data_IF_641810642977
#
_entry.id   IF_641810642977
#
_cell.length_a   1.000
_cell.length_b   1.000
_cell.length_c   1.000
_cell.angle_alpha   90.00
_cell.angle_beta   90.00
_cell.angle_gamma   90.00
#
_symmetry.space_group_name_H-M   'P 1'
#
loop_
_entity.id
_entity.type
_entity.pdbx_description
1 polymer ?
#
# COMPACT_ATOMS: atom_id res chain seq x y z
N UNK A 1 -3.30 31.98 -25.57
CA UNK A 1 -2.90 31.25 -26.14
C UNK A 1 -2.34 30.62 -24.43
N UNK A 2 -3.35 29.63 -24.09
CA UNK A 2 -3.06 28.68 -22.80
C UNK A 2 -1.74 28.18 -22.87
N UNK A 3 -0.75 28.59 -21.66
CA UNK A 3 0.62 27.86 -21.87
C UNK A 3 0.62 26.78 -20.59
N UNK A 4 0.06 25.62 -20.77
CA UNK A 4 0.51 24.60 -19.74
C UNK A 4 2.06 24.31 -20.00
N UNK A 5 2.13 24.69 -18.21
CA UNK A 5 3.07 24.05 -17.90
C UNK A 5 3.50 22.41 -17.32
N UNK A 6 3.90 21.84 -18.08
CA UNK A 6 3.98 20.63 -17.90
C UNK A 6 5.07 19.91 -16.95
N UNK A 7 4.78 20.70 -15.99
CA UNK A 7 5.56 20.36 -14.52
C UNK A 7 5.15 19.40 -13.89
N UNK A 8 5.45 18.38 -14.14
CA UNK A 8 5.40 16.89 -13.29
C UNK A 8 5.68 17.04 -12.18
N UNK A 9 4.52 16.58 -11.24
CA UNK A 9 4.87 16.62 -10.00
C UNK A 9 5.19 15.18 -9.57
N UNK A 10 6.70 15.07 -9.21
CA UNK A 10 6.96 13.86 -9.02
C UNK A 10 6.76 13.25 -7.62
N UNK A 11 6.55 14.93 -6.85
CA UNK A 11 6.42 14.24 -5.55
C UNK A 11 4.87 13.91 -5.11
N UNK A 12 3.97 13.67 -5.98
CA UNK A 12 2.74 13.10 -6.04
C UNK A 12 3.04 11.58 -5.30
N UNK A 13 3.79 10.88 -6.05
CA UNK A 13 3.87 9.25 -6.22
C UNK A 13 4.59 8.67 -4.63
N UNK A 14 5.77 9.53 -4.32
CA UNK A 14 5.99 9.31 -2.52
C UNK A 14 5.61 10.02 -1.60
N UNK A 15 4.93 9.82 -0.59
CA UNK A 15 4.85 10.44 0.91
C UNK A 15 5.25 9.70 1.71
N UNK A 16 6.33 10.34 2.44
CA UNK A 16 7.27 10.37 3.59
C UNK A 16 6.70 11.20 4.53
N UNK A 17 6.61 10.61 5.74
CA UNK A 17 5.90 11.36 7.07
C UNK A 17 6.92 10.75 8.13
N UNK A 18 6.59 11.68 8.89
CA UNK A 18 6.72 11.20 10.54
C UNK A 18 5.64 11.55 11.19
N UNK A 19 4.95 9.52 11.34
CA UNK A 19 3.61 9.85 12.13
C UNK A 19 3.83 10.26 13.58
N UNK A 20 3.23 11.79 14.26
CA UNK A 20 3.87 12.32 15.42
C UNK A 20 3.37 11.79 16.95
N UNK A 21 2.08 10.82 16.63
CA UNK A 21 1.65 9.78 17.37
C UNK A 21 2.51 8.60 18.00
N UNK A 22 3.32 7.66 16.52
CA UNK A 22 4.39 7.12 17.17
C UNK A 22 5.64 7.28 16.90
N UNK A 23 5.93 8.65 16.50
CA UNK A 23 7.16 8.79 16.03
C UNK A 23 8.07 8.31 14.98
N UNK A 24 6.92 7.01 14.28
CA UNK A 24 7.62 6.52 13.21
C UNK A 24 7.53 7.30 11.92
N UNK A 25 8.56 7.15 11.56
CA UNK A 25 9.11 7.23 10.01
C UNK A 25 8.32 6.73 8.82
N UNK A 26 6.69 6.84 8.27
CA UNK A 26 5.83 5.83 7.42
C UNK A 26 6.13 6.57 5.68
N UNK A 27 6.18 5.45 5.43
CA UNK A 27 6.61 5.56 3.71
C UNK A 27 5.54 5.46 2.43
N UNK A 28 4.89 5.91 1.61
CA UNK A 28 4.39 5.30 0.62
C UNK A 28 4.73 5.39 -0.82
N UNK A 29 4.57 4.90 -1.64
CA UNK A 29 4.95 4.94 -2.90
C UNK A 29 3.55 4.15 -3.38
N UNK A 30 3.12 4.93 -4.31
CA UNK A 30 2.15 4.60 -5.53
C UNK A 30 2.83 4.27 -7.03
N UNK A 31 2.24 2.42 -7.00
CA UNK A 31 2.87 1.85 -8.05
C UNK A 31 1.94 2.33 -9.45
N UNK A 32 0.60 2.76 -9.38
CA UNK A 32 -0.29 2.59 -10.22
C UNK A 32 -1.47 3.60 -9.57
N UNK A 33 -2.20 4.35 -10.78
CA UNK A 33 -3.30 4.91 -10.72
C UNK A 33 -4.16 4.55 -11.66
N UNK A 34 -5.14 3.97 -11.64
CA UNK A 34 -6.12 3.07 -12.26
C UNK A 34 -7.61 3.81 -12.14
N UNK A 35 -8.12 3.79 -13.41
CA UNK A 35 -9.36 4.81 -13.89
C UNK A 35 -10.41 3.42 -14.32
N UNK A 36 -11.25 3.29 -13.61
CA UNK A 36 -12.53 2.18 -14.09
C UNK A 36 -12.99 2.44 -15.20
N UNK A 37 -13.17 3.21 -15.93
CA UNK A 37 -13.97 3.88 -17.21
C UNK A 37 -13.78 4.84 -18.02
N UNK A 38 -12.13 5.41 -17.47
CA UNK A 38 -11.61 6.65 -18.04
C UNK A 38 -11.24 7.53 -17.08
N UNK A 39 -10.50 8.91 -17.84
CA UNK A 39 -9.94 9.38 -16.34
C UNK A 39 -10.17 10.53 -15.90
N UNK A 40 -11.48 10.78 -15.64
CA UNK A 40 -12.53 11.80 -15.49
C UNK A 40 -13.18 11.81 -14.61
N UNK A 41 -13.31 10.67 -13.93
CA UNK A 41 -14.62 10.39 -12.20
C UNK A 41 -13.81 9.99 -11.42
N UNK A 42 -13.75 8.65 -11.25
CA UNK A 42 -13.11 8.01 -10.14
C UNK A 42 -11.73 7.41 -10.81
N UNK A 43 -11.03 7.55 -9.38
CA UNK A 43 -9.21 6.58 -9.63
C UNK A 43 -9.20 6.23 -8.33
N UNK A 44 -8.43 4.82 -8.16
CA UNK A 44 -7.90 3.86 -7.34
C UNK A 44 -5.99 4.20 -7.37
N UNK A 45 -5.94 4.66 -6.70
CA UNK A 45 -4.76 4.40 -6.62
C UNK A 45 -4.30 2.86 -5.68
N UNK A 46 -2.77 2.48 -6.17
CA UNK A 46 -2.65 1.30 -6.25
C UNK A 46 -0.87 1.76 -5.15
N UNK A 47 -0.87 1.46 -3.79
CA UNK A 47 0.62 1.75 -3.89
C UNK A 47 0.91 0.69 -2.68
N UNK A 48 2.16 0.61 -2.71
CA UNK A 48 3.01 0.19 -1.44
C UNK A 48 3.86 1.28 -0.45
N UNK A 49 3.35 0.54 1.30
CA UNK A 49 3.27 1.66 2.19
C UNK A 49 4.29 0.62 3.28
N UNK A 50 5.57 1.54 3.93
CA UNK A 50 6.75 1.03 4.93
C UNK A 50 6.13 1.11 6.03
N UNK A 51 6.10 -0.10 7.24
CA UNK A 51 6.48 0.45 8.49
C UNK A 51 7.41 -0.25 8.85
N UNK A 52 8.29 0.03 9.94
CA UNK A 52 9.42 0.10 10.78
C UNK A 52 8.71 -1.08 11.51
N UNK A 53 7.28 -1.22 12.05
CA UNK A 53 7.01 -2.43 13.01
C UNK A 53 6.70 -3.80 12.16
N UNK A 54 6.74 -3.46 10.75
CA UNK A 54 6.75 -4.95 10.23
C UNK A 54 8.08 -5.26 9.70
N UNK A 55 9.27 -5.14 9.73
CA UNK A 55 10.01 -5.02 9.06
C UNK A 55 11.16 -6.32 9.29
N UNK A 56 10.27 -6.75 10.51
CA UNK A 56 11.25 -8.48 10.75
C UNK A 56 10.74 -9.42 10.27
N UNK A 57 9.79 -9.34 9.08
CA UNK A 57 8.86 -9.96 7.77
C UNK A 57 9.18 -9.46 7.19
N UNK A 58 9.64 -10.98 6.07
CA UNK A 58 9.63 -10.56 4.42
C UNK A 58 8.52 -11.05 3.54
N UNK A 59 7.49 -9.89 3.19
CA UNK A 59 6.47 -10.67 2.87
C UNK A 59 6.60 -10.67 1.27
N UNK A 60 5.73 -10.17 0.42
CA UNK A 60 5.56 -10.09 -0.97
C UNK A 60 6.38 -9.07 -1.64
N UNK A 61 6.22 -7.96 -1.14
CA UNK A 61 6.64 -6.56 -1.07
C UNK A 61 8.19 -6.08 -0.36
N UNK A 62 8.78 -7.28 0.18
CA UNK A 62 9.99 -7.00 1.22
C UNK A 62 9.97 -6.47 2.33
N UNK A 63 10.77 -6.55 3.04
CA UNK A 63 10.98 -6.50 4.50
C UNK A 63 10.29 -5.12 4.61
N UNK A 64 8.97 -5.04 5.68
CA UNK A 64 8.76 -3.95 6.47
C UNK A 64 7.52 -3.30 5.05
N UNK A 65 7.23 -3.72 3.65
CA UNK A 65 6.20 -3.18 2.76
C UNK A 65 5.50 -4.48 2.91
N UNK A 66 4.20 -3.40 2.44
CA UNK A 66 2.53 -3.96 2.36
C UNK A 66 2.36 -3.43 0.92
N UNK A 67 1.15 -4.15 0.46
CA UNK A 67 0.29 -3.76 -0.38
C UNK A 67 -0.65 -2.61 0.53
N UNK A 68 -0.99 -1.65 0.28
CA UNK A 68 -2.37 -0.89 0.45
C UNK A 68 -3.72 -1.67 0.48
N UNK A 69 -4.31 -2.10 1.13
CA UNK A 69 -5.27 -3.04 1.03
C UNK A 69 -6.37 -3.06 2.20
N UNK A 70 -7.70 -3.26 1.83
CA UNK A 70 -8.36 -3.74 2.60
C UNK A 70 -8.57 -4.72 2.87
N UNK A 71 -8.03 -5.61 4.36
CA UNK A 71 -7.93 -6.89 5.02
C UNK A 71 -8.74 -6.78 6.47
N UNK A 72 -9.06 -8.07 6.65
CA UNK A 72 -9.65 -8.18 7.79
C UNK A 72 -8.78 -9.93 8.21
N UNK A 73 -7.87 -9.87 8.92
CA UNK A 73 -6.98 -11.33 9.61
C UNK A 73 -8.01 -11.36 10.83
N UNK A 74 -8.69 -12.98 10.94
CA UNK A 74 -9.35 -13.56 11.38
C UNK A 74 -8.39 -13.86 13.16
N UNK A 75 -7.24 -14.20 12.59
CA UNK A 75 -6.10 -14.78 13.42
C UNK A 75 -6.09 -13.81 14.63
N UNK A 76 -5.43 -12.45 14.27
CA UNK A 76 -5.56 -11.33 15.16
C UNK A 76 -6.92 -10.49 15.36
N UNK A 77 -8.05 -10.43 14.92
CA UNK A 77 -9.06 -10.02 14.84
C UNK A 77 -8.85 -8.25 13.79
N UNK A 78 -8.10 -8.65 13.64
CA UNK A 78 -7.39 -6.57 13.05
C UNK A 78 -8.50 -6.83 11.82
N UNK A 79 -8.81 -5.13 11.51
CA UNK A 79 -9.04 -5.03 10.43
C UNK A 79 -8.33 -4.11 9.68
N UNK A 80 -7.65 -3.76 8.50
CA UNK A 80 -6.93 -2.79 8.55
C UNK A 80 -7.27 -2.34 6.81
N UNK A 81 -7.76 -0.70 6.74
CA UNK A 81 -8.13 -0.10 5.59
C UNK A 81 -7.26 0.10 4.33
N UNK A 82 -7.42 0.28 3.49
CA UNK A 82 -6.63 0.73 2.00
C UNK A 82 -5.76 2.16 2.53
N UNK A 83 -6.52 3.15 3.66
CA UNK A 83 -5.87 4.07 3.83
C UNK A 83 -4.45 4.20 4.92
N UNK A 84 -4.13 2.80 5.46
CA UNK A 84 -3.55 2.18 5.96
C UNK A 84 -4.25 1.99 7.66
N UNK A 85 -5.34 2.60 8.24
CA UNK A 85 -5.14 2.57 9.09
C UNK A 85 -6.03 0.77 9.97
N UNK A 86 -5.64 0.76 10.88
CA UNK A 86 -5.64 -1.07 11.68
C UNK A 86 -6.36 -0.30 12.75
N UNK A 87 -7.52 -1.37 12.74
CA UNK A 87 -8.95 -1.18 14.10
C UNK A 87 -8.86 -2.61 14.42
N UNK A 88 -8.76 -2.98 16.27
CA UNK A 88 -8.85 -4.14 16.94
C UNK A 88 -9.93 -4.12 16.78
N UNK A 89 -10.91 -5.63 16.22
CA UNK A 89 -12.04 -6.02 16.49
C UNK A 89 -12.71 -6.70 17.95
N UNK A 90 -13.47 -7.56 18.13
CA UNK A 90 -14.45 -8.39 18.73
C UNK A 90 -14.44 -9.05 18.22
N UNK A 91 -13.54 -9.72 17.21
CA UNK A 91 -13.91 -11.11 16.30
C UNK A 91 -14.71 -11.14 15.20
N UNK A 92 -14.97 -11.76 14.29
CA UNK A 92 -15.97 -12.14 13.18
C UNK A 92 -17.23 -12.26 13.77
N UNK A 93 -18.50 -11.83 13.21
CA UNK A 93 -19.45 -11.81 13.82
C UNK A 93 -20.48 -12.52 12.47
N UNK A 94 -21.38 -13.33 13.68
CA UNK A 94 -22.86 -13.91 13.05
C UNK A 94 -22.89 -13.28 11.62
N UNK A 95 -23.53 -14.28 10.55
CA UNK A 95 -23.87 -13.55 9.20
C UNK A 95 -25.04 -12.99 9.56
N UNK A 96 -25.21 -11.36 8.62
CA UNK A 96 -25.85 -10.50 9.17
C UNK A 96 -25.68 -9.23 10.05
N UNK A 97 -24.72 -9.49 10.75
CA UNK A 97 -24.23 -8.89 12.25
C UNK A 97 -22.79 -7.92 11.52
N UNK A 98 -22.81 -6.70 12.01
CA UNK A 98 -21.90 -5.94 12.66
C UNK A 98 -20.97 -5.97 13.02
N UNK A 99 -19.68 -5.91 12.40
CA UNK A 99 -18.34 -5.95 13.10
C UNK A 99 -18.07 -5.07 14.02
N UNK A 100 -17.67 -5.49 14.87
CA UNK A 100 -17.55 -4.29 16.42
C UNK A 100 -16.11 -3.45 16.70
N UNK A 101 -15.64 -2.64 16.26
CA UNK A 101 -14.48 -1.69 16.07
C UNK A 101 -14.26 -1.61 17.51
N UNK A 102 -12.98 -2.13 18.36
CA UNK A 102 -12.80 -1.60 19.45
C UNK A 102 -12.43 0.00 19.34
N UNK A 103 -12.68 0.91 20.08
CA UNK A 103 -12.17 2.27 21.11
C UNK A 103 -12.66 3.44 19.64
N UNK A 104 -13.49 2.75 18.80
CA UNK A 104 -13.64 3.49 17.66
C UNK A 104 -14.88 4.63 17.85
N UNK A 105 -14.79 6.02 17.59
CA UNK A 105 -15.57 7.06 18.04
C UNK A 105 -16.04 7.68 16.90
N UNK A 106 -15.47 7.44 15.60
CA UNK A 106 -16.24 8.05 14.05
C UNK A 106 -16.86 6.89 13.51
N UNK A 107 -18.10 7.14 12.71
CA UNK A 107 -19.41 6.26 12.32
C UNK A 107 -19.00 6.34 10.77
N UNK A 108 -18.04 6.43 10.13
CA UNK A 108 -17.36 6.92 9.03
C UNK A 108 -17.42 5.57 7.93
N UNK A 109 -17.83 4.64 7.99
CA UNK A 109 -17.76 3.39 7.85
C UNK A 109 -18.45 2.03 8.47
N UNK A 110 -19.38 0.94 7.82
CA UNK A 110 -19.80 0.02 8.81
C UNK A 110 -19.36 -1.10 8.12
N UNK A 111 -18.78 -2.33 9.24
CA UNK A 111 -18.50 -3.51 8.28
C UNK A 111 -19.40 -4.33 8.62
N UNK A 112 -20.11 -5.58 7.59
CA UNK A 112 -20.72 -5.76 7.75
C UNK A 112 -20.64 -7.73 7.31
N UNK A 113 -21.27 -8.89 8.06
CA UNK A 113 -20.87 -9.75 7.53
C UNK A 113 -22.39 -10.25 6.73
N UNK A 114 -21.84 -10.37 5.37
CA UNK A 114 -23.23 -10.93 4.47
C UNK A 114 -23.19 -12.14 4.06
N UNK A 115 -22.54 -12.59 4.48
CA UNK A 115 -22.16 -14.39 3.99
C UNK A 115 -20.92 -15.29 4.86
N UNK A 116 -20.99 -16.17 4.80
CA UNK A 116 -20.23 -17.19 5.74
C UNK A 116 -18.42 -17.06 5.19
N UNK A 117 -18.01 -16.50 3.84
CA UNK A 117 -17.18 -15.98 3.60
C UNK A 117 -17.04 -14.70 3.13
N UNK A 118 -17.94 -13.71 3.57
CA UNK A 118 -18.03 -12.64 2.98
C UNK A 118 -18.36 -11.17 3.99
N UNK A 119 -17.37 -10.39 3.82
CA UNK A 119 -17.76 -9.00 4.46
C UNK A 119 -18.12 -8.20 3.14
N UNK A 120 -18.83 -6.73 3.95
CA UNK A 120 -18.83 -5.64 3.02
C UNK A 120 -18.13 -4.57 4.24
N UNK A 121 -17.75 -3.79 3.39
CA UNK A 121 -16.89 -2.31 4.41
C UNK A 121 -17.50 -1.55 3.31
N UNK A 122 -18.68 -0.24 4.03
CA UNK A 122 -19.54 0.36 3.41
C UNK A 122 -18.81 1.99 4.11
N UNK A 123 -18.83 2.85 3.27
CA UNK A 123 -18.27 3.71 3.32
C UNK A 123 -19.82 4.83 3.14
N UNK A 124 -19.09 5.97 3.93
CA UNK A 124 -20.39 7.18 3.87
C UNK A 124 -21.02 7.93 2.59
N UNK A 125 -19.22 7.67 1.60
CA UNK A 125 -19.68 8.26 0.27
C UNK A 125 -20.24 7.56 -0.74
N UNK A 126 -20.50 6.20 0.02
CA UNK A 126 -21.35 5.06 -0.87
C UNK A 126 -20.91 4.22 -1.51
N UNK A 127 -19.18 4.30 -1.16
CA UNK A 127 -18.33 3.65 -1.53
C UNK A 127 -18.60 1.98 -0.66
N UNK A 128 -18.58 0.91 -1.64
CA UNK A 128 -18.35 -0.45 -0.92
C UNK A 128 -17.17 -1.11 -0.94
N UNK A 129 -16.37 -1.84 -0.54
CA UNK A 129 -15.87 -2.55 -0.80
C UNK A 129 -16.31 -3.85 -0.30
N UNK A 130 -16.40 -5.34 -1.41
CA UNK A 130 -16.43 -6.78 -0.75
C UNK A 130 -15.10 -7.45 -0.13
N UNK A 131 -15.10 -7.77 0.58
CA UNK A 131 -14.00 -9.01 1.15
C UNK A 131 -14.83 -9.95 1.14
N UNK A 132 -13.61 -10.96 0.52
CA UNK A 132 -13.93 -12.59 -0.04
C UNK A 132 -12.63 -13.16 0.85
N UNK A 133 -12.55 -14.14 1.23
CA UNK A 133 -11.65 -15.22 1.43
C UNK A 133 -11.30 -15.94 0.49
N UNK A 134 -10.17 -15.26 -0.37
CA UNK A 134 -9.25 -16.41 -1.31
C UNK A 134 -8.89 -17.68 -0.97
N UNK A 135 -8.44 -18.11 0.41
CA UNK A 135 -8.01 -18.72 1.01
C UNK A 135 -8.76 -19.44 1.78
N UNK A 136 -9.19 -20.58 2.55
CA UNK A 136 -10.16 -21.34 3.77
C UNK A 136 -9.69 -21.11 5.29
N UNK A 137 -7.90 -21.07 4.88
CA UNK A 137 -7.35 -20.34 6.45
C UNK A 137 -6.66 -18.85 6.49
N UNK A 138 -6.87 -18.48 5.37
CA UNK A 138 -6.47 -16.89 5.15
C UNK A 138 -7.60 -15.66 6.08
N UNK A 139 -6.87 -14.16 5.64
CA UNK A 139 -7.82 -13.44 5.79
C UNK A 139 -8.47 -12.82 4.94
N UNK A 140 -9.57 -12.11 5.46
CA UNK A 140 -10.39 -11.71 4.25
C UNK A 140 -9.76 -10.39 3.43
N UNK A 141 -9.66 -10.47 2.33
CA UNK A 141 -9.23 -9.82 1.32
C UNK A 141 -10.34 -9.05 0.32
N UNK A 142 -9.88 -8.29 0.02
CA UNK A 142 -11.07 -7.12 -0.75
C UNK A 142 -10.50 -8.18 -2.01
N UNK A 143 -12.09 -8.25 -2.76
CA UNK A 143 -12.66 -8.74 -3.99
C UNK A 143 -12.92 -8.26 -5.21
N UNK A 144 -13.34 -6.89 -4.35
CA UNK A 144 -13.95 -5.70 -5.33
C UNK A 144 -14.69 -4.70 -4.57
N UNK A 145 -14.33 -3.32 -5.37
CA UNK A 145 -15.02 -1.97 -4.69
C UNK A 145 -15.72 -2.28 -5.91
N UNK A 146 -16.81 -1.41 -5.02
CA UNK A 146 -18.16 -0.38 -6.13
C UNK A 146 -17.99 0.95 -5.39
N UNK A 147 -18.30 1.44 -6.31
CA UNK A 147 -17.97 2.95 -5.91
C UNK A 147 -19.63 3.77 -6.23
N UNK A 148 -19.54 4.92 -5.93
CA UNK A 148 -21.13 5.48 -5.64
C UNK A 148 -21.58 5.55 -6.98
N UNK A 149 -21.20 5.70 -8.23
CA UNK A 149 -21.50 5.94 -9.37
C UNK A 149 -21.98 4.25 -9.58
N UNK A 150 -21.59 3.28 -9.29
CA UNK A 150 -22.07 2.29 -9.77
C UNK A 150 -20.98 1.29 -10.51
N UNK A 151 -19.61 2.20 -11.05
CA UNK A 151 -18.63 1.17 -11.38
C UNK A 151 -18.22 0.46 -9.93
N UNK A 152 -17.14 -0.49 -10.97
CA UNK A 152 -16.54 -1.73 -10.00
C UNK A 152 -15.28 -1.94 -10.55
N UNK A 153 -14.42 -2.26 -9.54
CA UNK A 153 -12.87 -2.97 -9.70
C UNK A 153 -13.04 -4.40 -9.34
N UNK A 154 -12.64 -5.50 -9.77
CA UNK A 154 -12.44 -6.64 -9.12
C UNK A 154 -10.61 -7.44 -8.81
N UNK A 155 -10.87 -7.97 -7.87
CA UNK A 155 -9.59 -8.07 -7.31
C UNK A 155 -9.09 -9.64 -7.19
N UNK A 156 -8.40 -9.94 -8.07
CA UNK A 156 -8.16 -11.36 -8.23
C UNK A 156 -6.68 -11.54 -7.73
N UNK A 157 -6.85 -12.89 -6.93
CA UNK A 157 -5.14 -13.03 -6.62
C UNK A 157 -4.46 -14.67 -6.65
N UNK A 158 -3.15 -14.47 -6.62
CA UNK A 158 -2.60 -15.98 -6.87
C UNK A 158 -2.88 -17.01 -5.56
N UNK A 159 -3.27 -18.34 -5.77
CA UNK A 159 -3.67 -19.48 -5.19
C UNK A 159 -3.05 -19.05 -3.48
N UNK A 160 -4.18 -18.55 -2.58
CA UNK A 160 -4.08 -18.22 -1.38
C UNK A 160 -3.17 -17.04 -1.49
N UNK A 161 -2.33 -16.51 -2.22
CA UNK A 161 -1.32 -15.24 -2.49
C UNK A 161 -1.24 -14.05 -2.49
N UNK A 162 -0.48 -13.07 -2.77
CA UNK A 162 -0.74 -11.86 -3.29
C UNK A 162 -1.46 -11.37 -4.08
N UNK A 163 -1.84 -10.43 -4.11
CA UNK A 163 -2.80 -9.86 -5.84
C UNK A 163 -2.18 -10.01 -6.84
N UNK A 164 -2.93 -10.61 -7.63
CA UNK A 164 -1.86 -10.86 -8.93
C UNK A 164 -2.80 -9.80 -10.38
N UNK A 165 -4.08 -9.39 -10.19
CA UNK A 165 -4.55 -8.26 -10.83
C UNK A 165 -5.87 -7.49 -10.57
N UNK A 166 -6.07 -6.70 -11.50
CA UNK A 166 -7.45 -5.82 -10.70
C UNK A 166 -7.79 -5.72 -12.53
N UNK A 167 -8.98 -5.72 -12.61
CA UNK A 167 -10.31 -5.63 -13.83
C UNK A 167 -11.22 -4.41 -13.68
N UNK A 168 -11.68 -4.10 -14.09
CA UNK A 168 -12.81 -3.37 -14.54
C UNK A 168 -14.34 -4.16 -14.74
N UNK A 169 -15.54 -4.21 -14.50
CA UNK A 169 -16.76 -4.78 -14.72
C UNK A 169 -16.71 -5.40 -15.73
N UNK A 170 -16.39 -5.11 -16.85
CA UNK A 170 -16.29 -5.84 -18.64
C UNK A 170 -14.89 -6.76 -18.73
N UNK A 171 -14.48 -6.64 -17.33
CA UNK A 171 -13.40 -7.86 -16.87
C UNK A 171 -11.85 -7.54 -17.83
N UNK A 172 -11.83 -6.52 -17.85
CA UNK A 172 -10.61 -6.25 -18.94
C UNK A 172 -9.83 -6.02 -17.85
N UNK A 173 -8.24 -5.92 -18.05
CA UNK A 173 -7.39 -6.39 -17.26
C UNK A 173 -6.87 -4.20 -17.11
N UNK A 174 -7.24 -4.06 -16.31
CA UNK A 174 -6.53 -2.69 -15.65
C UNK A 174 -5.04 -2.35 -15.28
N UNK A 175 -4.62 -3.80 -14.20
CA UNK A 175 -3.69 -4.26 -13.57
C UNK A 175 -3.04 -5.30 -13.57
N UNK A 176 -1.87 -5.70 -13.74
CA UNK A 176 -1.12 -6.69 -13.64
C UNK A 176 0.29 -6.86 -13.26
N UNK A 177 -0.12 -7.88 -11.97
CA UNK A 177 1.18 -7.35 -10.92
C UNK A 177 2.06 -9.05 -11.43
N UNK A 178 3.30 -8.52 -11.43
CA UNK A 178 4.23 -9.90 -11.95
C UNK A 178 5.06 -9.97 -10.55
N UNK A 179 4.96 -11.39 -10.34
CA UNK A 179 6.44 -11.72 -9.08
C UNK A 179 7.19 -12.39 -10.00
N UNK A 180 8.50 -12.93 -9.01
CA UNK A 180 9.76 -13.58 -9.30
C UNK A 180 9.68 -13.96 -7.88
N UNK A 181 9.72 -15.69 -7.79
CA UNK A 181 9.48 -16.58 -6.64
C UNK A 181 8.13 -15.49 -6.13
N UNK A 182 8.32 -15.12 -4.62
CA UNK A 182 7.48 -14.98 -3.70
C UNK A 182 7.11 -12.89 -3.45
N UNK A 183 8.07 -12.53 -4.50
CA UNK A 183 8.72 -11.26 -4.58
C UNK A 183 8.06 -10.34 -6.17
N UNK A 184 7.38 -9.42 -5.23
CA UNK A 184 6.53 -8.53 -7.11
C UNK A 184 7.92 -7.56 -7.12
N UNK A 185 7.63 -7.79 -8.62
CA UNK A 185 8.96 -6.90 -9.43
C UNK A 185 8.68 -6.07 -10.73
N UNK A 186 7.26 -6.14 -10.66
CA UNK A 186 6.16 -5.52 -12.13
C UNK A 186 5.09 -5.53 -11.68
N UNK A 187 4.58 -4.04 -11.67
CA UNK A 187 3.19 -3.42 -11.96
C UNK A 187 3.16 -3.01 -13.49
N UNK A 188 2.07 -3.41 -14.16
CA UNK A 188 1.42 -2.93 -15.69
C UNK A 188 0.32 -2.35 -15.50
N UNK A 189 0.05 -1.52 -15.64
CA UNK A 189 -1.16 -0.47 -16.14
C UNK A 189 -1.51 -0.78 -17.38
N UNK A 190 -2.40 -1.43 -17.76
CA UNK A 190 -3.19 -1.34 -18.92
C UNK A 190 -4.22 -0.87 -19.04
N UNK A 191 -4.72 -0.23 -20.61
CA UNK A 191 -5.80 0.63 -21.41
C UNK A 191 -6.16 -0.31 -22.54
N UNK A 192 -6.82 -0.95 -22.95
CA UNK A 192 -7.77 -1.51 -24.18
C UNK A 192 -6.71 -2.18 -24.35
N UNK A 193 -6.35 -3.46 -23.21
CA UNK A 193 -5.36 -4.35 -23.30
C UNK A 193 -4.07 -4.42 -23.77
N UNK A 194 -3.78 -3.21 -23.96
CA UNK A 194 -2.32 -2.83 -23.99
C UNK A 194 -1.36 -2.06 -23.17
N UNK A 195 -0.49 -2.54 -22.67
CA UNK A 195 0.11 -2.28 -21.61
C UNK A 195 0.63 -0.66 -21.74
N UNK A 196 0.07 0.47 -21.08
CA UNK A 196 0.48 1.28 -20.93
C UNK A 196 1.36 2.19 -20.17
N UNK A 197 1.77 1.72 -18.56
CA UNK A 197 2.78 1.97 -18.11
C UNK A 197 3.04 0.78 -17.36
N UNK A 198 4.46 0.73 -17.38
CA UNK A 198 5.16 -0.51 -16.04
C UNK A 198 6.04 0.35 -14.81
N UNK A 199 5.74 -0.01 -14.07
CA UNK A 199 6.63 0.42 -12.22
C UNK A 199 7.82 -1.16 -12.33
N UNK A 200 8.57 -1.13 -12.10
CA UNK A 200 9.64 -2.13 -12.03
C UNK A 200 10.21 -1.56 -10.71
N UNK A 201 10.06 -3.33 -9.78
CA UNK A 201 10.50 -3.24 -8.69
C UNK A 201 12.10 -3.94 -8.33
N UNK A 202 12.85 -3.31 -7.67
CA UNK A 202 14.22 -4.47 -7.19
C UNK A 202 14.38 -4.70 -5.54
N UNK A 203 15.20 -5.16 -5.52
CA UNK A 203 15.15 -5.94 -3.64
C UNK A 203 16.96 -6.06 -3.62
N UNK A 204 17.40 -5.46 -2.52
CA UNK A 204 18.42 -5.77 -2.44
C UNK A 204 18.48 -7.14 -1.54
N UNK A 205 19.90 -7.90 -1.79
CA UNK A 205 20.20 -9.38 -1.21
C UNK A 205 19.42 -9.71 0.02
N UNK A 206 20.02 -8.67 1.09
CA UNK A 206 19.78 -8.98 2.95
C UNK A 206 18.07 -8.35 3.07
N UNK A 207 17.59 -9.63 3.23
CA UNK A 207 16.37 -9.28 3.96
C UNK A 207 15.24 -8.86 3.10
N UNK A 208 15.70 -9.21 1.53
CA UNK A 208 14.72 -8.47 0.20
C UNK A 208 14.27 -6.90 0.75
N UNK A 209 14.93 -6.34 1.12
CA UNK A 209 14.95 -4.82 1.38
C UNK A 209 14.08 -4.55 -0.04
N UNK A 210 13.39 -3.48 -0.41
CA UNK A 210 12.99 -2.90 -1.49
C UNK A 210 14.04 -1.44 -1.57
N UNK A 211 14.63 -1.37 -2.25
CA UNK A 211 15.95 -0.42 -2.89
C UNK A 211 15.43 0.44 -3.75
N UNK A 212 14.48 0.09 -4.67
CA UNK A 212 14.25 0.91 -6.21
C UNK A 212 13.15 0.41 -6.63
N UNK A 213 12.43 1.75 -6.66
CA UNK A 213 10.76 1.58 -7.41
C UNK A 213 11.04 2.58 -8.93
N UNK A 214 11.08 1.81 -9.90
CA UNK A 214 11.35 2.41 -11.44
C UNK A 214 10.00 2.84 -12.21
N UNK A 215 9.52 4.12 -12.06
CA UNK A 215 7.98 4.36 -12.50
C UNK A 215 8.20 4.68 -14.10
N UNK A 216 7.76 4.90 -15.09
CA UNK A 216 7.54 5.47 -16.32
C UNK A 216 7.00 6.95 -15.61
N UNK A 217 8.12 7.73 -16.87
CA UNK A 217 7.45 8.92 -16.37
C UNK A 217 7.04 10.19 -17.99
N UNK A 218 8.06 9.72 -18.86
CA UNK A 218 7.10 10.18 -20.47
C UNK A 218 7.00 9.29 -20.75
N UNK A 219 5.74 9.12 -22.06
CA UNK A 219 4.82 8.37 -23.03
C UNK A 219 5.25 8.79 -24.10
N UNK A 220 5.87 9.82 -24.62
CA UNK A 220 5.89 10.10 -26.06
C UNK A 220 7.11 9.97 -26.51
N UNK A 221 8.25 9.23 -26.05
CA UNK A 221 9.62 8.81 -26.62
C UNK A 221 9.90 8.15 -26.10
N UNK A 222 10.98 6.80 -26.21
CA UNK A 222 12.00 5.87 -25.52
C UNK A 222 11.52 5.86 -24.20
N UNK A 223 10.50 5.34 -23.05
CA UNK A 223 10.21 5.49 -22.15
C UNK A 223 11.25 5.92 -20.84
N UNK A 224 11.52 7.11 -20.84
CA UNK A 224 12.16 7.69 -19.92
C UNK A 224 11.89 7.08 -18.07
N UNK A 225 12.42 6.80 -17.27
CA UNK A 225 12.26 6.35 -16.17
C UNK A 225 12.74 7.00 -15.16
N UNK A 226 11.60 7.12 -14.27
CA UNK A 226 12.25 7.81 -12.73
C UNK A 226 12.34 6.94 -12.10
N UNK A 227 13.18 6.86 -11.05
CA UNK A 227 13.67 5.49 -9.64
C UNK A 227 13.61 6.52 -8.26
N UNK A 228 12.60 6.10 -7.69
CA UNK A 228 12.64 6.31 -6.41
C UNK A 228 13.72 5.25 -5.69
N UNK A 229 14.51 5.83 -4.86
CA UNK A 229 15.78 4.54 -4.38
C UNK A 229 15.22 4.58 -2.52
N UNK A 230 15.76 3.68 -1.83
CA UNK A 230 15.39 3.36 -0.43
C UNK A 230 17.14 2.94 0.08
N UNK A 231 17.59 3.46 1.08
CA UNK A 231 18.63 3.29 2.09
C UNK A 231 17.88 2.62 3.14
N UNK A 232 18.64 1.82 3.82
CA UNK A 232 18.70 1.00 5.02
C UNK A 232 18.63 1.71 6.14
N UNK A 233 18.57 1.70 7.22
CA UNK A 233 19.35 1.87 8.94
C UNK A 233 19.99 -0.05 8.89
N UNK A 234 21.15 -0.25 9.22
CA UNK A 234 21.44 -1.25 9.74
C UNK A 234 20.69 -1.91 10.95
N UNK A 235 20.20 -3.08 11.06
CA UNK A 235 19.13 -3.48 11.94
C UNK A 235 19.37 -3.11 13.26
N UNK A 236 18.50 -2.54 14.03
CA UNK A 236 18.53 -2.33 15.44
C UNK A 236 18.82 -3.61 16.19
N UNK A 237 18.90 -3.49 17.57
CA UNK A 237 19.30 -4.55 18.17
C UNK A 237 17.73 -5.60 18.77
N UNK A 238 16.67 -4.79 18.13
CA UNK A 238 15.55 -5.72 18.38
C UNK A 238 15.20 -6.44 17.13
N UNK A 239 16.33 -6.56 15.88
CA UNK A 239 16.06 -6.77 14.69
C UNK A 239 14.73 -6.10 13.82
N UNK A 240 14.26 -4.70 14.13
CA UNK A 240 13.94 -3.86 13.56
C UNK A 240 14.73 -3.10 12.53
N UNK A 241 14.24 -2.96 11.41
CA UNK A 241 14.88 -2.25 10.40
C UNK A 241 14.05 -0.94 9.58
N UNK A 242 14.74 0.19 9.64
CA UNK A 242 14.04 1.24 9.35
C UNK A 242 14.95 1.73 8.16
N UNK A 243 13.93 2.64 7.11
CA UNK A 243 14.44 3.16 5.92
C UNK A 243 15.11 4.92 6.47
N UNK A 244 16.48 4.42 6.19
CA UNK A 244 17.54 5.77 6.69
C UNK A 244 17.56 6.69 5.75
N UNK A 245 17.13 6.82 4.31
CA UNK A 245 17.28 7.49 3.78
C UNK A 245 16.77 7.09 2.36
N UNK A 246 15.53 8.38 1.77
CA UNK A 246 14.78 8.08 0.21
C UNK A 246 15.58 9.11 -0.62
N UNK A 247 15.58 8.73 -1.76
CA UNK A 247 16.00 9.53 -2.81
C UNK A 247 14.89 9.65 -3.70
N UNK A 248 14.42 10.75 -4.53
CA UNK A 248 13.65 11.09 -5.71
C UNK A 248 13.86 11.38 -7.09
N UNK A 249 13.60 10.81 -7.80
CA UNK A 249 14.34 11.03 -9.08
C UNK A 249 14.97 12.67 -9.86
N UNK A 250 14.42 13.48 -9.39
CA UNK A 250 14.50 15.10 -9.17
C UNK A 250 15.88 14.99 -8.48
N UNK A 251 16.80 14.41 -7.76
CA UNK A 251 17.88 14.58 -6.95
C UNK A 251 17.35 15.22 -5.69
N UNK A 252 16.30 15.19 -5.44
CA UNK A 252 15.99 15.68 -4.02
C UNK A 252 16.27 13.96 -2.95
N UNK A 253 16.29 14.54 -1.82
CA UNK A 253 17.20 13.31 -0.66
C UNK A 253 16.54 13.80 0.77
N UNK A 254 15.78 12.68 1.40
CA UNK A 254 15.27 12.57 2.66
C UNK A 254 15.68 12.20 3.68
N UNK A 255 16.71 12.03 4.73
CA UNK A 255 17.49 11.71 5.68
C UNK A 255 16.86 11.33 6.54
N UNK A 256 16.91 9.92 7.32
CA UNK A 256 16.22 9.99 8.94
C UNK A 256 16.86 9.54 9.66
N UNK A 257 16.73 9.83 11.30
CA UNK A 257 17.61 9.65 11.81
C UNK A 257 17.10 9.36 12.71
N UNK A 258 17.24 8.23 13.93
CA UNK A 258 16.66 7.47 14.82
C UNK A 258 17.33 7.51 16.11
N UNK A 259 16.50 7.35 17.16
CA UNK A 259 16.81 7.07 18.58
C UNK A 259 16.50 5.57 18.77
N UNK A 260 17.40 4.48 18.83
CA UNK A 260 17.14 2.99 18.84
C UNK A 260 16.55 2.93 20.61
N UNK A 261 16.56 3.30 21.03
CA UNK A 261 15.71 3.34 22.48
C UNK A 261 14.37 4.16 22.79
N UNK A 262 13.63 4.63 21.68
CA UNK A 262 12.75 5.46 21.42
C UNK A 262 11.37 5.61 22.44
N UNK A 263 10.79 4.61 22.07
CA UNK A 263 9.84 4.46 22.62
C UNK A 263 10.04 2.36 23.66
N UNK A 264 9.27 2.69 24.76
CA UNK A 264 9.37 1.50 25.82
C UNK A 264 8.01 0.68 25.40
N UNK A 265 8.12 -0.56 25.25
CA UNK A 265 6.34 -1.05 25.16
C UNK A 265 6.41 -2.46 25.32
N UNK A 266 7.54 -2.78 26.28
CA UNK A 266 7.77 -4.11 27.56
C UNK A 266 8.52 -3.89 28.26
N UNK A 267 8.83 -4.91 29.08
CA UNK A 267 9.91 -4.87 30.00
C UNK A 267 11.58 -4.82 29.22
N UNK A 268 12.39 -3.56 29.29
CA UNK A 268 13.67 -3.35 28.70
C UNK A 268 13.21 -3.96 26.94
N UNK A 269 12.27 -3.59 26.37
CA UNK A 269 12.02 -3.28 24.85
C UNK A 269 12.07 -2.34 24.49
N UNK A 270 12.19 -1.81 23.42
CA UNK A 270 12.18 -0.40 22.68
C UNK A 270 12.01 -0.59 21.43
N UNK A 271 11.10 0.26 20.97
CA UNK A 271 11.33 0.99 19.15
C UNK A 271 11.42 1.98 19.11
N UNK A 272 12.61 1.84 17.79
CA UNK A 272 13.10 2.99 17.77
C UNK A 272 12.38 4.24 17.27
N UNK A 273 12.77 5.37 17.53
CA UNK A 273 12.02 6.74 17.04
C UNK A 273 12.56 7.91 16.27
N UNK A 274 12.61 8.55 15.29
CA UNK A 274 12.79 8.98 14.71
C UNK A 274 12.89 10.69 15.93
N UNK A 275 14.34 10.63 15.10
CA UNK A 275 14.75 12.45 15.97
C UNK A 275 15.05 12.97 15.18
N UNK A 276 15.34 12.78 14.09
CA UNK A 276 15.65 13.93 12.57
C UNK A 276 15.17 13.94 11.47
N UNK A 277 14.63 14.48 10.50
CA UNK A 277 14.45 14.42 9.53
C UNK A 277 15.00 15.58 8.53
N UNK A 278 15.57 15.30 7.80
CA UNK A 278 16.38 16.70 6.94
C UNK A 278 15.89 16.31 5.33
N UNK A 279 15.80 17.36 4.67
CA UNK A 279 15.08 16.89 3.55
C UNK A 279 15.82 17.82 2.63
N UNK A 280 16.28 17.52 1.30
CA UNK A 280 16.88 18.44 0.73
C UNK A 280 16.10 18.33 -0.80
N UNK A 281 15.30 18.98 -1.30
CA UNK A 281 14.26 19.55 -2.48
C UNK A 281 15.01 18.94 -3.39
N UNK A 282 16.10 18.75 -3.70
CA UNK A 282 17.00 18.60 -5.38
C UNK A 282 16.95 19.69 -5.95
N UNK A 283 17.36 20.25 -7.28
CA UNK A 283 17.85 21.20 -8.25
C UNK A 283 16.97 21.22 -9.33
#
# INVERSE_FOLDING_TARGET
MNVYSNAFNFNSRLNGVVDTRTGQYVCRIALATLYPQGPLEISREIALSFSLLNSDVSGNYGAGWRLDNTEFDLATSKLTLLTGEQYQTHGLPSVGRTLVIKDRKLKDLVVQRVGESTLHVIYKDGTLEILGRPSSSGPYKITAIQFENGERLRFSYLQGGPLERIQNDQGQDLLVLTYMGALLVEADVLIDGGRYARTRIAYGNVNNQLVRVTVPYDRTQAPETAAYTFVYHRPFRNGLIAISEVNSPMGGNTLISYEENGHQYANNQYIPRVVGVAANPGG
#
